data_IF_359855883253
#
_entry.id   IF_359855883253
#
_cell.length_a   1.000
_cell.length_b   1.000
_cell.length_c   1.000
_cell.angle_alpha   90.00
_cell.angle_beta   90.00
_cell.angle_gamma   90.00
#
_symmetry.space_group_name_H-M   'P 1'
#
loop_
_entity.id
_entity.type
_entity.pdbx_description
1 polymer ?
#
# COMPACT_ATOMS: atom_id res chain seq x y z
N UNK A 1 4.91 29.77 0.10
CA UNK A 1 5.78 29.27 -0.79
C UNK A 1 5.53 27.73 -1.40
N UNK A 2 4.78 26.97 -1.51
CA UNK A 2 4.68 25.41 -1.12
C UNK A 2 5.99 25.03 -2.18
N UNK A 3 7.08 23.85 -1.07
CA UNK A 3 8.26 23.48 -2.07
C UNK A 3 8.03 22.47 -2.94
N UNK A 4 8.48 21.93 -4.03
CA UNK A 4 8.32 21.02 -5.13
C UNK A 4 8.25 19.53 -4.67
N UNK A 5 9.24 19.24 -3.19
CA UNK A 5 8.97 18.39 -2.86
C UNK A 5 7.51 17.95 -1.86
N UNK A 6 6.81 18.69 -1.95
CA UNK A 6 5.63 18.32 -1.23
C UNK A 6 5.12 17.57 -2.33
N UNK A 7 4.50 17.89 -3.18
CA UNK A 7 3.88 17.43 -4.32
C UNK A 7 3.85 16.12 -4.55
N UNK A 8 5.35 15.76 -4.82
CA UNK A 8 6.15 14.67 -5.21
C UNK A 8 5.64 13.25 -4.26
N UNK A 9 5.56 13.74 -2.91
CA UNK A 9 5.20 12.82 -1.44
C UNK A 9 4.18 13.32 -1.73
N UNK A 10 2.92 13.87 -1.88
CA UNK A 10 1.60 13.68 -1.62
C UNK A 10 1.23 12.43 -3.17
N UNK A 11 1.49 12.97 -4.10
CA UNK A 11 1.20 11.96 -5.29
C UNK A 11 1.89 10.44 -5.28
N UNK A 12 2.99 10.79 -4.69
CA UNK A 12 3.16 9.16 -3.96
C UNK A 12 2.05 8.71 -2.78
N UNK A 13 1.37 9.32 -2.25
CA UNK A 13 0.62 8.72 -0.68
C UNK A 13 -0.52 8.64 -1.75
N UNK A 14 -1.08 9.72 -2.59
CA UNK A 14 -2.43 9.35 -3.03
C UNK A 14 -2.18 7.80 -3.59
N UNK A 15 -1.43 7.89 -4.52
CA UNK A 15 -0.88 6.50 -5.33
C UNK A 15 -1.01 5.01 -4.48
N UNK A 16 0.18 5.30 -3.52
CA UNK A 16 0.09 4.06 -2.13
C UNK A 16 -1.28 4.01 -1.40
N UNK A 17 -2.21 5.02 -1.36
CA UNK A 17 -3.76 4.73 -0.71
C UNK A 17 -4.73 4.02 -1.90
N UNK A 18 -4.44 4.67 -3.21
CA UNK A 18 -5.16 3.65 -4.14
C UNK A 18 -4.89 2.32 -4.31
N UNK A 19 -3.94 2.11 -4.08
CA UNK A 19 -2.85 0.57 -4.32
C UNK A 19 -4.02 0.25 -2.97
N UNK A 20 -3.76 0.26 -1.80
CA UNK A 20 -4.10 -0.27 -0.85
C UNK A 20 -5.47 -0.56 -0.88
N UNK A 21 -6.28 0.83 -1.20
CA UNK A 21 -7.59 0.04 -0.94
C UNK A 21 -8.57 -0.78 -1.91
N UNK A 22 -7.82 -0.92 -3.57
CA UNK A 22 -8.29 -1.59 -4.45
C UNK A 22 -7.63 -3.23 -3.98
N UNK A 23 -6.15 -3.36 -3.86
CA UNK A 23 -6.48 -4.58 -2.93
C UNK A 23 -7.51 -4.79 -1.50
N UNK A 24 -7.79 -4.17 -1.25
CA UNK A 24 -9.30 -4.78 0.44
C UNK A 24 -10.18 -4.45 -0.45
N UNK A 25 -10.31 -4.31 -1.65
CA UNK A 25 -11.68 -4.72 -2.56
C UNK A 25 -11.61 -6.41 -3.35
N UNK A 26 -10.33 -6.74 -2.75
CA UNK A 26 -10.19 -8.01 -3.78
C UNK A 26 -9.57 -7.72 -5.16
N UNK A 27 -8.77 -7.12 -5.67
CA UNK A 27 -8.33 -6.49 -6.93
C UNK A 27 -6.86 -7.42 -7.44
N UNK A 28 -6.89 -8.37 -7.90
CA UNK A 28 -5.28 -8.54 -8.18
C UNK A 28 -4.16 -7.86 -8.07
N UNK A 29 -3.16 -7.91 -7.73
CA UNK A 29 -2.00 -7.13 -7.61
C UNK A 29 -1.18 -6.98 -9.27
N UNK A 30 -1.90 -7.43 -10.11
CA UNK A 30 -0.82 -7.80 -11.23
C UNK A 30 -1.62 -6.51 -11.79
N UNK A 31 -3.14 -6.53 -12.00
CA UNK A 31 -4.20 -5.79 -12.64
C UNK A 31 -4.38 -4.30 -12.03
N UNK A 32 -4.14 -3.87 -10.71
CA UNK A 32 -3.30 -2.89 -9.94
C UNK A 32 -2.33 -2.16 -10.47
N UNK A 33 -1.23 -2.80 -10.27
CA UNK A 33 -0.34 -2.73 -10.94
C UNK A 33 -0.33 -2.05 -12.76
N UNK A 34 -1.16 -2.18 -13.14
CA UNK A 34 -0.74 -2.52 -14.37
C UNK A 34 -1.39 -1.06 -14.54
N UNK A 35 -3.19 -1.03 -13.53
CA UNK A 35 -3.59 0.37 -13.94
C UNK A 35 -2.57 1.73 -13.10
N UNK A 36 -1.58 1.14 -12.80
CA UNK A 36 -0.92 3.06 -12.48
C UNK A 36 0.62 2.87 -13.52
N UNK A 37 0.66 2.13 -14.46
CA UNK A 37 1.54 1.90 -15.45
C UNK A 37 3.07 0.98 -14.90
N UNK A 38 3.14 0.34 -13.78
CA UNK A 38 3.94 0.13 -12.84
C UNK A 38 3.91 -1.86 -13.11
N UNK A 39 5.23 -2.20 -12.84
CA UNK A 39 5.54 -3.62 -13.10
C UNK A 39 4.90 -4.55 -12.06
N UNK A 40 4.31 -6.00 -12.78
CA UNK A 40 3.29 -6.53 -11.59
C UNK A 40 3.02 -6.58 -10.61
N UNK A 41 4.65 -6.50 -10.27
CA UNK A 41 4.57 -6.52 -8.53
C UNK A 41 4.87 -5.51 -7.56
N UNK A 42 4.51 -4.65 -8.28
CA UNK A 42 4.54 -3.48 -7.78
C UNK A 42 3.62 -2.77 -6.67
N UNK A 43 2.27 -3.03 -6.84
CA UNK A 43 1.32 -3.38 -5.62
C UNK A 43 1.69 -3.97 -4.50
N UNK A 44 1.81 -5.27 -4.71
CA UNK A 44 2.45 -6.61 -3.82
C UNK A 44 3.82 -5.87 -2.65
N UNK A 45 4.91 -5.34 -3.22
CA UNK A 45 5.71 -4.73 -2.44
C UNK A 45 5.11 -3.58 -2.00
N UNK A 46 4.54 -2.52 -2.42
CA UNK A 46 4.00 -1.37 -1.59
C UNK A 46 2.96 -1.86 -0.29
N UNK A 47 2.09 -2.78 -0.45
CA UNK A 47 1.17 -3.08 0.15
C UNK A 47 1.98 -3.78 1.46
N UNK A 48 2.71 -4.47 1.15
CA UNK A 48 3.81 -4.91 1.98
C UNK A 48 4.65 -4.43 2.95
N UNK A 49 5.61 -3.26 1.87
CA UNK A 49 6.23 -2.28 2.91
C UNK A 49 5.10 -1.77 3.78
N UNK A 50 3.91 -1.13 3.39
CA UNK A 50 3.29 -0.73 4.34
C UNK A 50 2.58 -1.10 6.10
N UNK A 51 2.49 -2.38 5.18
CA UNK A 51 2.04 -3.56 6.31
C UNK A 51 3.11 -3.60 7.17
N UNK A 52 4.25 -3.54 6.60
CA UNK A 52 5.51 -3.77 7.53
C UNK A 52 5.85 -2.68 8.72
N UNK A 53 5.31 -1.30 8.06
CA UNK A 53 5.37 0.06 8.83
C UNK A 53 4.30 0.19 10.00
N UNK A 54 3.62 -0.46 9.69
CA UNK A 54 2.48 -0.73 10.40
C UNK A 54 2.70 -1.39 11.80
N UNK A 55 2.89 -2.43 11.54
CA UNK A 55 3.59 -3.86 12.50
C UNK A 55 4.66 -3.30 13.13
N UNK A 56 5.33 -2.25 12.40
CA UNK A 56 6.61 -1.54 13.52
C UNK A 56 6.38 -0.26 14.39
N UNK A 57 5.00 0.12 13.96
CA UNK A 57 4.97 1.25 14.35
C UNK A 57 3.39 1.97 14.81
N UNK A 58 2.96 1.10 14.63
CA UNK A 58 0.84 1.34 15.55
C UNK A 58 1.12 0.57 16.83
N UNK A 59 2.33 -0.46 17.40
CA UNK A 59 2.16 -0.64 18.91
C UNK A 59 0.79 -1.68 19.06
N UNK A 60 0.05 -2.17 17.64
CA UNK A 60 -1.12 -2.47 17.70
C UNK A 60 -0.65 -4.53 17.92
N UNK A 61 -1.56 -5.04 18.42
CA UNK A 61 -1.24 -7.06 18.63
C UNK A 61 -1.40 -6.98 16.47
N UNK A 62 -0.09 -7.99 16.62
CA UNK A 62 -0.30 -8.40 15.28
C UNK A 62 -0.93 -9.10 14.70
N UNK A 63 -1.91 -9.55 15.08
CA UNK A 63 -3.12 -10.28 14.79
C UNK A 63 -4.07 -9.22 14.19
N UNK A 64 -4.06 -7.66 14.50
CA UNK A 64 -4.93 -6.91 14.42
C UNK A 64 -4.42 -6.13 13.16
N UNK A 65 -3.36 -6.24 13.36
CA UNK A 65 -2.70 -5.20 12.31
C UNK A 65 -2.81 -6.13 10.91
N UNK A 66 -2.38 -7.40 11.02
CA UNK A 66 -2.55 -8.32 9.86
C UNK A 66 -4.20 -8.63 9.25
N UNK A 67 -4.80 -8.46 9.88
CA UNK A 67 -6.77 -8.36 9.74
C UNK A 67 -6.59 -7.33 8.53
N UNK A 68 -6.27 -6.40 9.24
CA UNK A 68 -6.42 -5.08 7.82
C UNK A 68 -5.52 -5.56 6.75
N UNK A 69 -4.50 -6.11 6.19
CA UNK A 69 -3.68 -6.25 5.17
C UNK A 69 -4.55 -7.45 4.19
N UNK A 70 -4.66 -7.39 2.98
CA UNK A 70 -5.29 -8.23 2.09
C UNK A 70 -3.85 -9.21 1.76
N UNK A 71 -4.17 -10.55 1.96
CA UNK A 71 -3.24 -12.13 1.76
C UNK A 71 -2.02 -11.99 2.96
N UNK A 72 -2.48 -11.35 3.98
CA UNK A 72 -1.93 -11.32 5.59
C UNK A 72 -1.66 -12.89 6.26
N UNK A 73 -2.81 -13.62 5.60
CA UNK A 73 -3.42 -14.92 6.75
C UNK A 73 -2.80 -16.47 5.95
N UNK A 74 -1.53 -16.34 5.10
CA UNK A 74 -1.09 -17.27 4.07
C UNK A 74 0.23 -17.58 4.90
#
# INVERSE_FOLDING_TARGET
MMRSGDHAARQQDERDLSILRRACAGEKYSDISRGHGMATTFARVVVARIRDADLRESGEPQSMVLAGYPGARS
#
